data_IF_031046816777
#
_entry.id   IF_031046816777
#
_cell.length_a   1.000
_cell.length_b   1.000
_cell.length_c   1.000
_cell.angle_alpha   90.00
_cell.angle_beta   90.00
_cell.angle_gamma   90.00
#
_symmetry.space_group_name_H-M   'P 1'
#
loop_
_entity.id
_entity.type
_entity.pdbx_description
1 polymer ?
#
# COMPACT_ATOMS: atom_id res chain seq x y z
N UNK A 1 12.30 29.32 6.41
CA UNK A 1 11.45 29.70 8.45
C UNK A 1 11.19 28.68 9.08
N UNK A 2 11.14 28.87 10.25
CA UNK A 2 10.59 27.84 10.96
C UNK A 2 8.88 27.36 10.13
N UNK A 3 8.01 28.40 10.31
CA UNK A 3 6.58 28.06 9.60
C UNK A 3 6.79 27.60 7.94
N UNK A 4 7.54 27.66 7.37
CA UNK A 4 7.97 27.00 6.18
C UNK A 4 7.88 25.46 6.37
N UNK A 5 8.59 25.02 7.61
CA UNK A 5 9.30 24.18 7.41
C UNK A 5 8.05 23.25 8.52
N UNK A 6 6.95 23.52 9.32
CA UNK A 6 6.11 23.26 9.87
C UNK A 6 5.17 23.37 8.60
N UNK A 7 4.60 24.03 7.81
CA UNK A 7 3.83 23.57 7.07
C UNK A 7 4.28 22.58 6.07
N UNK A 8 5.70 22.35 5.63
CA UNK A 8 5.97 21.12 5.33
C UNK A 8 5.68 19.91 5.53
N UNK A 9 6.05 19.82 6.88
CA UNK A 9 6.02 18.82 7.67
C UNK A 9 4.85 18.44 7.25
N UNK A 10 3.50 19.35 7.57
CA UNK A 10 2.18 19.13 7.93
C UNK A 10 1.68 18.46 6.40
N UNK A 11 2.78 18.98 5.56
CA UNK A 11 2.01 18.08 3.89
C UNK A 11 2.07 17.05 3.75
N UNK A 12 3.28 16.76 4.50
CA UNK A 12 3.69 14.94 4.46
C UNK A 12 2.85 14.02 5.35
N UNK A 13 2.41 14.67 6.36
CA UNK A 13 1.77 13.75 7.29
C UNK A 13 -0.29 13.93 7.08
N UNK A 14 -0.37 14.71 6.11
CA UNK A 14 -1.25 14.63 5.51
C UNK A 14 -1.10 14.00 4.14
N UNK A 15 -0.65 14.09 3.50
CA UNK A 15 -0.32 13.25 2.88
C UNK A 15 -0.51 11.49 2.88
N UNK A 16 0.65 11.31 3.82
CA UNK A 16 0.28 9.89 4.78
C UNK A 16 -1.29 9.35 4.84
N UNK A 17 -1.34 10.66 5.72
CA UNK A 17 -2.93 9.93 6.36
C UNK A 17 -3.76 10.19 4.90
N UNK A 18 -3.95 10.95 3.93
CA UNK A 18 -4.99 10.33 2.62
C UNK A 18 -4.29 8.85 1.87
N UNK A 19 -3.06 8.52 1.65
CA UNK A 19 -2.56 7.07 1.66
C UNK A 19 -3.49 5.91 2.43
N UNK A 20 -2.36 6.30 3.94
CA UNK A 20 -3.40 5.51 4.75
C UNK A 20 -4.69 5.08 4.94
N UNK A 21 -6.06 6.20 4.14
CA UNK A 21 -7.17 5.69 4.47
C UNK A 21 -7.14 4.96 3.36
N UNK A 22 -6.46 4.75 2.58
CA UNK A 22 -6.99 4.19 1.38
C UNK A 22 -6.74 3.12 1.13
N UNK A 23 -5.69 3.01 1.26
CA UNK A 23 -4.67 1.32 2.23
C UNK A 23 -5.60 0.56 2.81
N UNK A 24 -6.29 1.51 3.98
CA UNK A 24 -7.39 0.63 4.67
C UNK A 24 -8.44 0.29 4.36
N UNK A 25 -8.88 0.84 3.18
CA UNK A 25 -9.74 0.09 2.15
C UNK A 25 -9.91 -0.92 1.59
N UNK A 26 -8.35 -1.29 0.71
CA UNK A 26 -8.03 -2.18 0.13
C UNK A 26 -8.32 -3.52 1.65
N UNK A 27 -7.23 -3.47 2.57
CA UNK A 27 -7.10 -4.49 3.90
C UNK A 27 -8.81 -4.78 3.76
N UNK A 28 -9.60 -3.98 4.05
CA UNK A 28 -11.08 -3.93 4.22
C UNK A 28 -11.29 -5.02 3.68
N UNK A 29 -11.09 -5.21 2.34
CA UNK A 29 -12.01 -5.61 0.76
C UNK A 29 -11.16 -7.09 0.48
N UNK A 30 -9.58 -6.54 1.24
CA UNK A 30 -9.12 -7.97 0.61
C UNK A 30 -9.40 -9.40 1.11
N UNK A 31 -10.00 -10.06 2.42
CA UNK A 31 -10.21 -10.62 3.21
C UNK A 31 -11.25 -11.41 2.60
N UNK A 32 -12.85 -10.52 2.53
CA UNK A 32 -13.38 -11.32 1.91
C UNK A 32 -13.31 -11.72 0.14
N UNK A 33 -12.28 -10.88 -0.45
CA UNK A 33 -11.88 -11.80 -1.50
C UNK A 33 -11.46 -12.85 -1.91
N UNK A 34 -10.10 -12.82 -0.79
CA UNK A 34 -9.30 -14.13 -0.56
C UNK A 34 -10.77 -15.26 0.07
N UNK A 35 -11.33 -14.89 0.96
CA UNK A 35 -12.59 -15.87 1.95
C UNK A 35 -13.39 -16.65 0.57
N UNK A 36 -13.52 -15.68 -0.83
CA UNK A 36 -14.05 -16.20 -1.55
C UNK A 36 -13.44 -17.64 -2.46
N UNK A 37 -12.33 -16.92 -2.58
CA UNK A 37 -11.47 -17.55 -3.39
C UNK A 37 -10.89 -18.90 -2.44
N UNK A 38 -10.76 -18.59 -1.75
CA UNK A 38 -10.24 -20.07 -0.61
C UNK A 38 -11.80 -21.44 -0.40
N UNK A 39 -13.12 -20.95 -0.72
CA UNK A 39 -14.09 -21.18 -1.07
C UNK A 39 -13.99 -22.63 -1.65
N UNK A 40 -13.46 -22.17 -2.83
CA UNK A 40 -13.47 -22.88 -3.81
C UNK A 40 -11.81 -23.39 -3.95
N UNK A 41 -10.70 -23.51 -3.59
CA UNK A 41 -9.81 -23.43 -3.20
C UNK A 41 -9.12 -24.48 -2.01
N UNK A 42 -10.04 -25.79 -1.58
CA UNK A 42 -9.86 -26.06 -0.14
C UNK A 42 -8.67 -26.34 0.24
N UNK A 43 -7.64 -27.18 -0.93
CA UNK A 43 -6.39 -27.37 -0.37
C UNK A 43 -5.93 -27.02 -0.63
N UNK A 44 -5.53 -25.80 -0.84
CA UNK A 44 -4.67 -24.24 -1.37
C UNK A 44 -4.22 -23.77 0.55
N UNK A 45 -4.56 -24.31 1.54
CA UNK A 45 -4.52 -24.08 2.81
C UNK A 45 -2.94 -23.03 3.11
N UNK A 46 -2.03 -23.92 3.16
CA UNK A 46 -0.92 -22.99 3.10
C UNK A 46 -0.55 -21.94 2.24
N UNK A 47 -0.95 -21.42 1.08
CA UNK A 47 -1.45 -20.62 0.57
C UNK A 47 -2.07 -19.22 1.44
N UNK A 48 -3.59 -19.70 1.40
CA UNK A 48 -3.77 -18.61 2.49
C UNK A 48 -3.69 -18.44 3.64
N UNK A 49 -3.14 -19.33 4.27
CA UNK A 49 -1.92 -18.72 5.59
C UNK A 49 -1.62 -18.22 5.18
N UNK A 50 -0.33 -18.00 4.21
CA UNK A 50 1.00 -16.58 3.47
C UNK A 50 -0.11 -15.64 3.16
N UNK A 51 -0.88 -15.49 2.62
CA UNK A 51 -2.07 -14.64 2.68
C UNK A 51 -2.13 -13.67 4.20
N UNK A 52 -2.74 -14.64 4.77
CA UNK A 52 -3.30 -13.67 5.82
C UNK A 52 -2.36 -13.21 6.86
N UNK A 53 -1.34 -13.58 6.83
CA UNK A 53 0.20 -13.43 7.70
C UNK A 53 0.86 -12.22 7.15
N UNK A 54 0.84 -12.46 5.48
CA UNK A 54 1.48 -11.03 4.78
C UNK A 54 0.92 -9.75 5.00
N UNK A 55 -0.69 -9.87 5.01
CA UNK A 55 -1.87 -8.87 4.94
C UNK A 55 -1.99 -8.44 6.38
N UNK A 56 -1.37 -9.11 7.22
CA UNK A 56 -1.31 -8.94 8.63
C UNK A 56 0.02 -8.07 9.25
N UNK A 57 1.03 -8.54 8.65
CA UNK A 57 2.47 -7.38 8.33
C UNK A 57 2.34 -6.06 7.81
N UNK A 58 0.95 -6.56 6.66
CA UNK A 58 1.09 -4.92 5.76
C UNK A 58 0.05 -4.05 6.76
N UNK A 59 -0.75 -4.57 7.47
CA UNK A 59 -1.69 -3.49 7.87
C UNK A 59 -1.31 -3.16 9.26
N UNK A 60 -0.08 -3.95 10.19
CA UNK A 60 0.33 -3.37 11.05
C UNK A 60 1.53 -2.73 10.59
N UNK A 61 2.17 -2.58 10.14
CA UNK A 61 3.18 -1.61 9.51
C UNK A 61 2.71 -0.75 9.20
N UNK A 62 1.27 0.18 8.86
CA UNK A 62 0.45 0.58 7.82
C UNK A 62 -0.01 1.67 9.37
N UNK A 63 -0.52 0.86 10.03
CA UNK A 63 -1.10 1.78 11.49
C UNK A 63 0.16 2.15 12.16
N UNK A 64 1.32 1.42 12.50
CA UNK A 64 2.51 1.54 13.06
C UNK A 64 3.22 2.85 12.39
N UNK A 65 2.72 3.26 10.89
CA UNK A 65 3.31 4.59 10.54
C UNK A 65 5.34 3.71 10.07
N UNK A 66 5.10 2.71 10.10
CA UNK A 66 6.47 2.09 9.48
C UNK A 66 6.80 1.94 8.09
N UNK A 67 7.20 2.86 7.55
CA UNK A 67 6.94 3.16 5.88
C UNK A 67 7.74 2.02 5.26
N UNK A 68 9.34 1.98 6.02
CA UNK A 68 10.61 0.67 5.63
C UNK A 68 9.60 -0.57 5.72
N UNK A 69 9.49 -1.15 6.77
CA UNK A 69 8.53 -2.24 7.36
C UNK A 69 7.18 -2.08 6.22
N UNK A 70 6.18 -1.18 5.58
CA UNK A 70 5.38 -1.30 5.32
C UNK A 70 5.92 -1.73 3.84
N UNK A 71 6.74 -1.13 3.19
CA UNK A 71 7.46 -1.53 1.94
C UNK A 71 7.63 -2.73 1.66
N UNK A 72 8.33 -2.99 2.72
CA UNK A 72 8.90 -4.91 2.54
C UNK A 72 7.47 -5.82 2.89
N UNK A 73 6.32 -5.30 3.55
CA UNK A 73 5.64 -6.50 4.03
C UNK A 73 4.76 -6.45 2.64
N UNK A 74 4.26 -5.09 1.79
CA UNK A 74 3.62 -5.11 1.04
C UNK A 74 4.55 -5.48 -0.17
N UNK A 75 5.67 -5.26 -0.54
CA UNK A 75 6.51 -6.42 -1.33
C UNK A 75 5.95 -7.67 -1.87
N UNK A 76 6.16 -8.19 0.12
CA UNK A 76 5.93 -9.47 0.48
C UNK A 76 4.71 -10.08 -0.31
N UNK A 77 3.35 -9.46 0.48
CA UNK A 77 2.15 -9.35 0.01
C UNK A 77 1.92 -9.51 -1.88
N UNK A 78 2.38 -8.58 -2.89
CA UNK A 78 2.49 -8.46 -3.82
C UNK A 78 3.31 -9.50 -4.35
N UNK A 79 4.02 -10.35 -4.13
CA UNK A 79 4.55 -11.49 -4.66
C UNK A 79 3.78 -12.89 -4.71
N UNK A 80 2.67 -12.51 -3.65
CA UNK A 80 1.60 -13.34 -3.78
C UNK A 80 0.78 -13.38 -4.95
N UNK A 81 0.58 -12.46 -5.60
CA UNK A 81 -0.55 -12.17 -6.54
C UNK A 81 -0.63 -12.84 -7.80
N UNK A 82 0.17 -13.09 -8.14
CA UNK A 82 0.37 -13.72 -9.45
C UNK A 82 -0.04 -15.39 -9.35
N UNK A 83 0.07 -15.89 -8.24
CA UNK A 83 -0.32 -17.51 -7.43
C UNK A 83 -1.89 -17.21 -7.22
N UNK A 84 -2.64 -16.01 -6.53
CA UNK A 84 -3.74 -16.01 -6.18
C UNK A 84 -4.60 -16.02 -7.30
N UNK A 85 -4.24 -15.14 -8.87
CA UNK A 85 -4.87 -15.01 -10.22
C UNK A 85 -5.09 -16.47 -10.79
N UNK A 86 -3.60 -16.81 -10.59
CA UNK A 86 -3.63 -18.26 -11.24
C UNK A 86 -4.72 -19.48 -10.66
N UNK A 87 -5.11 -19.25 -9.51
CA UNK A 87 -6.05 -20.54 -8.60
C UNK A 87 -7.30 -19.22 -8.63
N UNK A 88 -7.62 -18.33 -8.93
CA UNK A 88 -8.84 -17.51 -9.68
C UNK A 88 -9.12 -18.09 -11.02
N UNK A 89 -8.46 -18.13 -11.96
CA UNK A 89 -8.19 -18.42 -13.00
C UNK A 89 -8.76 -19.84 -13.20
N UNK A 90 -7.79 -21.03 -12.76
CA UNK A 90 -8.09 -22.25 -12.54
C UNK A 90 -9.66 -22.56 -11.93
N UNK A 91 -10.33 -22.03 -11.30
CA UNK A 91 -11.56 -21.99 -11.01
C UNK A 91 -12.93 -21.28 -11.81
N UNK A 92 -13.47 -21.72 -12.55
CA UNK A 92 -14.49 -21.11 -13.23
C UNK A 92 -15.49 -20.27 -12.29
N UNK A 93 -15.78 -21.30 -11.73
CA UNK A 93 -17.14 -20.77 -10.57
C UNK A 93 -16.70 -19.37 -9.70
N UNK A 94 -15.42 -19.56 -9.30
CA UNK A 94 -14.89 -18.05 -9.20
C UNK A 94 -15.24 -16.95 -9.91
N UNK A 95 -14.63 -16.93 -11.30
CA UNK A 95 -14.80 -16.00 -12.18
C UNK A 95 -16.25 -15.80 -12.12
N UNK A 96 -17.05 -16.51 -12.33
CA UNK A 96 -18.64 -16.61 -12.34
C UNK A 96 -19.51 -15.83 -10.92
N UNK A 97 -18.94 -16.14 -9.49
CA UNK A 97 -19.38 -15.23 -8.43
C UNK A 97 -19.32 -14.00 -8.74
N UNK A 98 -20.75 -13.27 -8.65
CA UNK A 98 -20.79 -11.90 -8.61
C UNK A 98 -20.32 -11.23 -7.76
N UNK A 99 -20.27 -11.82 -6.40
CA UNK A 99 -19.57 -10.89 -4.78
C UNK A 99 -18.27 -11.18 -5.36
N UNK A 100 -17.13 -12.07 -6.21
CA UNK A 100 -15.97 -11.57 -6.70
C UNK A 100 -15.55 -10.91 -7.50
N UNK A 101 -16.38 -10.50 -8.52
CA UNK A 101 -16.61 -9.79 -9.51
C UNK A 101 -16.98 -8.24 -9.53
N UNK A 102 -17.43 -8.09 -7.94
CA UNK A 102 -17.72 -6.89 -7.39
C UNK A 102 -16.53 -6.11 -6.55
N UNK A 103 -16.29 -7.27 -5.91
CA UNK A 103 -14.59 -6.64 -4.75
C UNK A 103 -13.69 -6.71 -5.98
N UNK A 104 -13.40 -7.76 -7.00
CA UNK A 104 -12.61 -7.20 -7.77
C UNK A 104 -12.51 -5.83 -8.61
N UNK A 105 -13.65 -5.22 -8.90
CA UNK A 105 -14.32 -3.89 -9.55
C UNK A 105 -13.76 -3.01 -8.54
N UNK A 106 -13.73 -3.22 -7.33
CA UNK A 106 -13.42 -2.01 -6.44
C UNK A 106 -12.07 -2.27 -5.93
N UNK A 107 -11.39 -3.40 -6.07
CA UNK A 107 -9.84 -3.18 -6.05
C UNK A 107 -9.38 -2.55 -6.92
N UNK A 108 -9.48 -2.75 -8.09
CA UNK A 108 -9.10 -1.64 -9.07
C UNK A 108 -9.24 -0.62 -8.81
N UNK A 109 -10.36 -0.03 -8.63
CA UNK A 109 -10.61 1.20 -8.21
C UNK A 109 -9.96 1.72 -7.22
N UNK A 110 -9.47 1.16 -6.10
CA UNK A 110 -8.74 1.08 -5.12
C UNK A 110 -7.25 1.63 -5.51
N UNK A 111 -6.90 0.78 -6.05
CA UNK A 111 -5.49 0.82 -6.73
C UNK A 111 -5.30 1.96 -7.90
N UNK A 112 -5.97 2.23 -8.62
CA UNK A 112 -5.99 3.46 -9.03
C UNK A 112 -5.98 4.58 -8.41
N UNK A 113 -6.88 4.84 -7.16
CA UNK A 113 -6.47 5.95 -5.92
C UNK A 113 -5.35 5.96 -5.55
N UNK A 114 -4.32 4.62 -5.15
CA UNK A 114 -3.44 4.11 -3.81
C UNK A 114 -2.33 5.07 -4.99
N UNK A 115 -2.15 4.60 -6.37
CA UNK A 115 -1.02 4.99 -7.33
C UNK A 115 -1.43 6.63 -7.65
N UNK A 116 -2.31 7.42 -7.86
CA UNK A 116 -2.07 8.99 -7.51
C UNK A 116 -1.49 9.41 -5.76
N UNK A 117 -2.32 8.44 -4.63
CA UNK A 117 -1.99 8.83 -3.09
C UNK A 117 -0.62 8.64 -3.17
N UNK A 118 0.12 7.94 -3.57
CA UNK A 118 1.72 7.81 -3.29
C UNK A 118 2.03 8.12 -4.18
N UNK A 119 2.08 8.61 -5.16
CA UNK A 119 2.76 9.73 -6.27
C UNK A 119 2.58 11.31 -5.37
N UNK A 120 1.31 11.43 -5.02
CA UNK A 120 1.53 12.83 -3.92
C UNK A 120 1.98 12.63 -2.77
N UNK A 121 2.14 11.11 -2.67
CA UNK A 121 3.20 11.53 -0.97
C UNK A 121 4.37 11.62 -1.25
N UNK A 122 4.65 10.51 -2.01
CA UNK A 122 6.63 10.63 -2.68
C UNK A 122 7.02 12.21 -2.99
N UNK A 123 5.97 12.82 -3.67
CA UNK A 123 6.20 14.14 -4.40
C UNK A 123 6.43 14.96 -2.67
N UNK A 124 5.33 15.06 -1.74
CA UNK A 124 5.62 15.96 -0.45
C UNK A 124 7.12 15.63 0.38
N UNK A 125 7.56 14.10 0.07
CA UNK A 125 8.17 13.40 1.29
C UNK A 125 9.76 14.22 -0.16
N UNK A 126 9.69 14.07 -0.91
CA UNK A 126 11.22 14.71 -2.17
C UNK A 126 11.15 16.43 -1.41
N UNK A 127 10.32 16.81 -1.73
CA UNK A 127 10.04 18.40 -0.93
C UNK A 127 10.74 18.46 0.53
N UNK A 128 10.21 17.79 1.20
CA UNK A 128 10.27 18.09 2.79
C UNK A 128 11.97 17.46 2.97
N UNK A 129 12.52 16.28 2.22
CA UNK A 129 13.82 15.93 2.47
C UNK A 129 14.81 16.82 1.68
N UNK A 130 14.05 17.46 0.84
CA UNK A 130 15.47 18.56 0.20
C UNK A 130 15.53 19.82 1.04
N UNK A 131 14.14 20.50 1.32
CA UNK A 131 14.09 21.61 2.24
C UNK A 131 15.07 21.41 3.91
N UNK A 132 15.02 20.19 4.07
CA UNK A 132 16.11 20.25 5.56
C UNK A 132 17.14 20.00 5.39
N UNK A 133 17.52 19.77 4.14
CA UNK A 133 19.08 19.81 3.80
C UNK A 133 19.42 21.51 3.37
N UNK A 134 18.85 22.04 2.63
CA UNK A 134 19.28 23.37 2.00
C UNK A 134 19.34 24.56 3.23
N UNK A 135 20.35 25.62 3.00
CA UNK A 135 20.56 26.76 3.07
C UNK A 135 19.56 27.73 3.47
N UNK A 136 19.30 28.56 4.27
CA UNK A 136 18.95 28.47 5.48
C UNK A 136 18.21 27.23 6.38
N UNK A 137 17.27 26.58 6.19
CA UNK A 137 16.53 25.79 6.62
C UNK A 137 17.14 24.87 7.38
N UNK A 138 18.86 24.07 6.67
CA UNK A 138 18.73 23.41 7.37
C UNK A 138 19.58 23.51 9.20
N UNK A 139 19.58 24.82 9.01
CA UNK A 139 19.71 24.96 10.63
C UNK A 139 18.53 24.88 11.37
N UNK A 140 17.33 25.64 10.69
CA UNK A 140 16.16 25.44 11.42
C UNK A 140 15.97 24.15 11.91
N UNK A 141 16.15 22.92 10.67
CA UNK A 141 15.94 21.72 10.81
C UNK A 141 16.68 20.94 11.75
N UNK A 142 18.08 21.06 12.00
CA UNK A 142 18.85 20.54 13.07
C UNK A 142 18.35 20.83 14.10
N UNK A 143 18.01 22.14 14.78
CA UNK A 143 17.61 22.80 15.72
C UNK A 143 16.34 21.41 16.25
N UNK A 144 15.24 21.55 15.13
CA UNK A 144 13.66 20.66 15.63
C UNK A 144 14.16 19.49 15.01
N UNK A 145 15.02 19.07 15.18
CA UNK A 145 15.69 17.45 14.99
C UNK A 145 14.94 16.49 14.24
N UNK A 146 14.40 17.44 13.11
CA UNK A 146 14.30 16.82 11.23
C UNK A 146 14.53 16.00 10.90
N UNK A 147 14.01 15.29 10.81
CA UNK A 147 14.97 14.02 9.62
C UNK A 147 14.42 13.59 8.13
N UNK A 148 14.71 12.96 7.49
CA UNK A 148 14.57 12.60 6.12
C UNK A 148 13.29 11.38 6.57
N UNK A 149 12.49 11.25 5.49
CA UNK A 149 11.28 10.44 5.18
C UNK A 149 11.41 9.56 4.36
N UNK A 150 11.17 8.00 4.50
CA UNK A 150 11.09 7.33 3.32
C UNK A 150 10.29 7.58 2.27
N UNK A 151 10.51 7.05 1.14
CA UNK A 151 9.53 6.91 0.06
C UNK A 151 8.37 5.51 0.15
N UNK A 152 7.34 5.96 -0.31
CA UNK A 152 6.74 4.32 -0.51
C UNK A 152 7.47 3.96 -1.52
N UNK A 153 7.37 2.81 -2.10
CA UNK A 153 7.95 1.89 -3.23
C UNK A 153 6.54 1.40 -4.32
N UNK A 154 7.25 2.14 -5.41
CA UNK A 154 6.19 1.75 -6.40
C UNK A 154 6.19 -0.26 -6.42
N UNK A 155 5.49 -0.69 -6.47
CA UNK A 155 5.05 -2.29 -6.27
C UNK A 155 5.29 -2.56 -7.94
N UNK A 156 6.29 -3.70 -7.86
CA UNK A 156 6.74 -4.31 -9.56
C UNK A 156 5.53 -4.75 -10.47
N UNK A 157 4.16 -5.28 -9.87
CA UNK A 157 3.28 -5.36 -10.68
C UNK A 157 2.38 -4.34 -11.29
N UNK A 158 3.19 -3.07 -11.10
CA UNK A 158 2.71 -2.11 -11.90
C UNK A 158 3.52 -2.21 -13.60
N UNK A 159 4.39 -2.92 -13.41
CA UNK A 159 4.47 -3.09 -14.96
C UNK A 159 4.08 -4.81 -15.75
N UNK A 160 3.24 -5.48 -14.60
CA UNK A 160 2.69 -6.35 -15.34
C UNK A 160 0.58 -5.52 -15.17
N UNK A 161 0.86 -6.79 -16.00
CA UNK A 161 -0.64 -7.18 -16.78
C UNK A 161 -1.28 -7.63 -15.96
N UNK A 162 -1.50 -7.41 -14.44
CA UNK A 162 -2.73 -8.64 -13.88
C UNK A 162 -3.74 -7.84 -13.55
N UNK A 163 -5.04 -8.36 -13.09
CA UNK A 163 -6.04 -8.11 -13.08
C UNK A 163 -6.42 -7.55 -11.71
N UNK A 164 -5.92 -8.38 -10.76
CA UNK A 164 -6.01 -8.04 -9.49
C UNK A 164 -4.59 -7.74 -8.75
N UNK A 165 -4.58 -7.00 -7.95
CA UNK A 165 -3.31 -6.31 -7.17
C UNK A 165 -3.41 -6.46 -5.73
N UNK A 166 -2.25 -6.83 -4.82
CA UNK A 166 -2.28 -6.97 -3.76
C UNK A 166 -1.55 -5.78 -2.85
#
# INVERSE_FOLDING_TARGET
>A
SWNRLVSLELNVDNAWASYESDVMMKFQTLPDLHEIVKGFAKHEIAFFEQLFIARQAASGALVAKNVGDFNKAQSALAQLTPRFNALSEAYPEVKADSHFLDLSRRLVRIEERLADRREFYNSEVTIWNKAIQMIPTFIIAAVKGSQQRELIDVPDYYHQDYKIQF
#
